data_IF_145042866442
#
_entry.id   IF_145042866442
#
_cell.length_a   1.000
_cell.length_b   1.000
_cell.length_c   1.000
_cell.angle_alpha   90.00
_cell.angle_beta   90.00
_cell.angle_gamma   90.00
#
_symmetry.space_group_name_H-M   'P 1'
#
loop_
_entity.id
_entity.type
_entity.pdbx_description
1 polymer ?
#
# COMPACT_ATOMS: atom_id res chain seq x y z
N UNK A 1 -15.63 -10.05 15.21
CA UNK A 1 -14.09 -9.93 14.40
C UNK A 1 -14.44 -10.11 13.11
N UNK A 2 -14.51 -9.45 12.30
CA UNK A 2 -14.17 -9.68 10.84
C UNK A 2 -13.44 -11.14 10.28
N UNK A 3 -14.11 -12.06 9.43
CA UNK A 3 -12.43 -13.08 8.83
C UNK A 3 -12.66 -12.98 7.89
N UNK A 4 -13.02 -11.83 7.34
CA UNK A 4 -12.39 -11.95 5.20
C UNK A 4 -10.79 -10.99 5.88
N UNK A 5 -10.21 -11.47 5.04
CA UNK A 5 -9.15 -10.32 4.62
C UNK A 5 -9.71 -9.31 3.81
N UNK A 6 -9.27 -7.93 3.67
CA UNK A 6 -8.55 -6.94 2.72
C UNK A 6 -7.28 -7.10 1.99
N UNK A 7 -7.19 -6.77 0.95
CA UNK A 7 -5.99 -6.38 0.36
C UNK A 7 -6.48 -5.39 -0.95
N UNK A 8 -5.42 -4.14 -0.71
CA UNK A 8 -5.54 -3.31 -1.42
C UNK A 8 -4.52 -3.11 -2.50
N UNK A 9 -4.35 -2.52 -4.33
CA UNK A 9 -3.60 -2.83 -4.74
C UNK A 9 -2.99 -0.85 -4.57
N UNK A 10 -1.95 -0.79 -4.45
CA UNK A 10 -1.06 0.56 -4.26
C UNK A 10 -0.79 0.65 -5.15
N UNK A 11 -0.68 2.05 -5.53
CA UNK A 11 0.01 2.82 -7.02
C UNK A 11 0.11 4.37 -6.90
N UNK A 12 0.16 5.47 -7.40
CA UNK A 12 0.83 6.72 -6.92
C UNK A 12 0.09 7.33 -5.85
N UNK A 13 -1.57 6.92 -6.76
CA UNK A 13 -2.55 8.10 -5.73
C UNK A 13 -2.64 7.60 -4.30
N UNK A 14 -1.79 6.15 -4.06
CA UNK A 14 -1.90 5.93 -2.51
C UNK A 14 -0.78 5.37 -1.87
N UNK A 15 0.54 6.23 -2.36
CA UNK A 15 1.73 5.81 -1.98
C UNK A 15 2.27 6.43 -0.87
N UNK A 16 1.44 7.38 -0.73
CA UNK A 16 2.32 8.91 0.96
C UNK A 16 1.55 8.09 1.93
N UNK A 17 2.67 8.22 2.69
CA UNK A 17 2.77 7.71 4.12
C UNK A 17 1.31 8.08 4.93
N UNK A 18 0.84 9.31 4.57
CA UNK A 18 -0.29 9.79 4.95
C UNK A 18 -1.90 8.94 4.31
N UNK A 19 -1.74 8.41 3.25
CA UNK A 19 -2.79 7.31 3.00
C UNK A 19 -2.69 5.92 3.34
N UNK A 20 -1.15 5.75 3.01
CA UNK A 20 -1.14 4.29 3.80
C UNK A 20 -1.58 4.06 4.85
N UNK A 21 -1.49 5.01 5.70
CA UNK A 21 -1.73 5.01 7.50
C UNK A 21 -3.10 5.38 7.37
N UNK A 22 -3.28 5.96 6.70
CA UNK A 22 -5.38 6.05 6.50
C UNK A 22 -5.81 4.64 6.40
N UNK A 23 -5.70 3.96 5.29
CA UNK A 23 -6.07 2.44 4.60
C UNK A 23 -5.84 1.63 5.97
N UNK A 24 -4.46 1.39 6.62
CA UNK A 24 -5.04 0.46 7.95
C UNK A 24 -5.79 0.66 9.03
N UNK A 25 -5.58 1.73 8.95
CA UNK A 25 -6.98 2.73 9.82
C UNK A 25 -8.22 1.79 9.70
N UNK A 26 -8.33 2.44 8.50
CA UNK A 26 -9.73 1.53 7.89
C UNK A 26 -9.74 -0.06 7.60
N UNK A 27 -8.98 -0.94 7.97
CA UNK A 27 -9.22 -1.97 8.35
C UNK A 27 -8.55 -2.84 6.84
N UNK A 28 -7.65 -2.42 6.07
CA UNK A 28 -6.80 -2.95 5.06
C UNK A 28 -6.22 -3.73 5.55
N UNK A 29 -5.86 -5.42 5.53
CA UNK A 29 -5.02 -6.16 5.82
C UNK A 29 -3.43 -6.61 5.09
N UNK A 30 -3.44 -6.22 3.86
CA UNK A 30 -2.30 -6.27 2.87
C UNK A 30 -2.01 -5.16 1.98
N UNK A 31 -1.36 -5.18 1.46
CA UNK A 31 -1.08 -4.43 0.26
C UNK A 31 -0.30 -5.01 -0.88
N UNK A 32 -1.05 -5.22 -2.23
CA UNK A 32 -0.49 -5.53 -3.44
C UNK A 32 0.16 -4.64 -3.73
N UNK A 33 1.10 -5.14 -4.12
CA UNK A 33 2.21 -3.98 -5.14
C UNK A 33 2.20 -4.50 -6.48
N UNK A 34 1.78 -4.01 -7.47
CA UNK A 34 1.91 -4.58 -8.99
C UNK A 34 2.81 -3.98 -10.21
N UNK A 35 4.16 -5.06 -10.22
CA UNK A 35 5.35 -4.60 -10.75
C UNK A 35 5.16 -4.34 -12.37
N UNK A 36 4.52 -5.06 -12.43
CA UNK A 36 4.36 -4.84 -14.35
C UNK A 36 4.45 -4.16 -14.99
N UNK A 37 4.80 -2.85 -14.46
CA UNK A 37 5.16 -1.77 -15.40
C UNK A 37 6.00 -0.68 -14.16
N UNK A 38 6.11 -1.30 -13.28
CA UNK A 38 6.61 -0.11 -11.83
C UNK A 38 8.11 0.27 -12.51
N UNK A 39 8.72 1.12 -12.73
CA UNK A 39 10.00 1.47 -13.21
C UNK A 39 10.58 1.46 -11.69
N UNK A 40 12.27 1.14 -11.69
CA UNK A 40 12.52 1.23 -10.63
C UNK A 40 12.95 2.65 -9.53
N UNK A 41 12.89 3.75 -10.47
CA UNK A 41 12.75 4.93 -10.30
C UNK A 41 11.34 5.72 -9.40
N UNK A 42 10.41 4.29 -9.79
CA UNK A 42 9.42 4.88 -8.96
C UNK A 42 9.03 4.38 -7.73
N UNK A 43 9.99 3.48 -7.57
CA UNK A 43 9.98 2.83 -5.84
C UNK A 43 11.08 3.67 -5.01
N UNK A 44 10.77 4.82 -4.21
CA UNK A 44 10.88 5.08 -3.34
C UNK A 44 10.62 4.27 -2.11
N UNK A 45 11.62 3.05 -1.56
CA UNK A 45 11.26 2.50 -0.39
C UNK A 45 12.11 2.85 0.78
N UNK A 46 11.95 4.26 1.14
CA UNK A 46 11.43 4.92 2.34
C UNK A 46 10.97 4.02 3.42
N UNK A 47 11.76 2.51 3.66
CA UNK A 47 10.97 1.37 4.87
C UNK A 47 11.70 2.41 5.85
N UNK A 48 10.60 3.34 6.52
CA UNK A 48 10.56 3.60 7.87
C UNK A 48 12.14 3.65 8.65
N UNK A 49 12.52 5.04 8.27
CA UNK A 49 13.40 5.43 9.24
C UNK A 49 12.75 5.76 11.08
#
# INVERSE_FOLDING_TARGET
>A
MRKTKIIATLGPASWSQQVISRLVKEGVNGFRINLSHAKTSEMDFKVLS
#
